data_IF_265367316662
#
_entry.id   IF_265367316662
#
_cell.length_a   1.000
_cell.length_b   1.000
_cell.length_c   1.000
_cell.angle_alpha   90.00
_cell.angle_beta   90.00
_cell.angle_gamma   90.00
#
_symmetry.space_group_name_H-M   'P 1'
#
loop_
_entity.id
_entity.type
_entity.pdbx_description
1 polymer ?
#
# COMPACT_ATOMS: atom_id res chain seq x y z
N UNK A 1 20.22 13.68 -10.95
CA UNK A 1 20.90 14.49 -10.32
C UNK A 1 22.48 14.30 -9.87
N UNK A 2 22.80 13.79 -10.71
CA UNK A 2 24.40 13.12 -10.74
C UNK A 2 25.40 12.51 -9.25
N UNK A 3 24.32 12.94 -8.52
CA UNK A 3 24.94 11.46 -7.07
C UNK A 3 24.88 10.19 -6.99
N UNK A 4 26.12 9.36 -6.26
CA UNK A 4 26.30 8.59 -6.30
C UNK A 4 25.79 7.78 -5.22
N UNK A 5 25.52 6.68 -4.98
CA UNK A 5 25.11 6.23 -3.42
C UNK A 5 26.54 6.59 -2.73
N UNK A 6 26.75 5.97 -2.82
CA UNK A 6 28.71 6.96 -2.10
C UNK A 6 28.86 7.96 -1.58
N UNK A 7 27.78 9.23 -2.31
CA UNK A 7 27.61 10.37 -2.32
C UNK A 7 26.90 11.20 -0.66
N UNK A 8 25.71 9.44 -0.57
CA UNK A 8 25.02 9.54 0.79
C UNK A 8 24.96 8.64 1.98
N UNK A 9 25.05 9.08 3.47
CA UNK A 9 25.20 8.09 4.40
C UNK A 9 23.85 7.62 4.36
N UNK A 10 23.91 6.61 4.17
CA UNK A 10 22.22 5.72 4.23
C UNK A 10 22.27 5.06 5.69
N UNK A 11 21.24 4.98 6.13
CA UNK A 11 21.17 4.52 7.30
C UNK A 11 19.67 4.19 7.65
N UNK A 12 19.54 3.14 8.34
CA UNK A 12 18.34 2.41 8.51
C UNK A 12 17.53 3.11 9.68
N UNK A 13 16.56 3.77 9.69
CA UNK A 13 15.53 4.07 10.80
C UNK A 13 14.42 3.65 10.71
N UNK A 14 13.54 2.97 11.80
CA UNK A 14 12.78 2.63 11.90
C UNK A 14 11.91 3.96 11.97
N UNK A 15 10.45 4.29 11.27
CA UNK A 15 9.57 5.20 11.24
C UNK A 15 9.38 6.11 12.25
N UNK A 16 8.62 6.03 13.49
CA UNK A 16 8.71 6.47 14.51
C UNK A 16 9.84 6.97 14.90
N UNK A 17 11.39 6.62 14.84
CA UNK A 17 12.06 7.23 15.00
C UNK A 17 12.89 8.54 14.44
N UNK A 18 12.50 8.27 13.09
CA UNK A 18 12.92 9.29 12.19
C UNK A 18 12.38 10.80 12.23
N UNK A 19 10.79 11.01 12.55
CA UNK A 19 10.96 12.23 12.78
C UNK A 19 11.27 12.63 13.94
N UNK A 20 11.70 12.43 14.81
CA UNK A 20 12.67 13.11 15.84
C UNK A 20 14.09 12.68 15.76
N UNK A 21 14.56 12.70 14.58
CA UNK A 21 15.86 12.36 13.84
C UNK A 21 15.62 13.75 13.37
N UNK A 22 14.95 14.07 12.46
CA UNK A 22 15.10 14.69 11.37
C UNK A 22 14.46 16.23 12.06
N UNK A 23 13.99 16.37 13.23
CA UNK A 23 13.52 17.43 14.12
C UNK A 23 14.57 17.54 14.90
N UNK A 24 15.57 17.15 15.03
CA UNK A 24 17.21 17.31 15.85
C UNK A 24 18.17 17.70 14.73
N UNK A 25 17.82 17.81 13.43
CA UNK A 25 19.08 18.00 12.34
C UNK A 25 19.99 16.37 12.82
N UNK A 26 19.49 15.61 12.97
CA UNK A 26 20.28 14.18 12.62
C UNK A 26 19.98 13.07 11.70
N UNK A 27 19.15 13.96 10.83
CA UNK A 27 18.69 13.16 8.89
C UNK A 27 18.49 14.54 8.16
N UNK A 28 18.96 14.60 6.96
CA UNK A 28 18.59 15.79 6.18
C UNK A 28 17.53 15.32 5.08
N UNK A 29 17.16 13.57 5.42
CA UNK A 29 16.10 13.15 4.63
C UNK A 29 15.46 12.48 4.67
N UNK A 30 14.57 11.37 4.53
CA UNK A 30 13.85 9.80 4.03
C UNK A 30 13.50 9.83 3.88
N UNK A 31 13.06 8.53 3.55
CA UNK A 31 12.22 7.89 2.58
C UNK A 31 11.30 6.66 2.88
N UNK A 32 10.53 7.08 2.81
CA UNK A 32 9.22 6.41 3.53
C UNK A 32 7.90 6.50 3.68
N UNK A 33 6.96 5.99 3.40
CA UNK A 33 5.56 5.59 3.03
C UNK A 33 4.26 6.97 4.10
N UNK A 34 3.59 7.17 3.16
CA UNK A 34 2.46 8.12 3.49
C UNK A 34 2.28 8.64 4.58
N UNK A 35 1.83 7.91 6.11
CA UNK A 35 1.64 8.31 7.08
C UNK A 35 2.41 8.79 7.81
N UNK A 36 3.35 8.69 7.45
CA UNK A 36 5.37 9.05 8.36
C UNK A 36 5.82 10.14 7.35
N UNK A 37 5.35 10.31 5.87
CA UNK A 37 5.63 11.63 5.21
C UNK A 37 4.77 12.76 5.63
N UNK A 38 3.45 12.33 5.64
CA UNK A 38 2.51 13.68 6.68
C UNK A 38 2.67 14.17 7.78
N UNK A 39 3.16 13.35 8.72
CA UNK A 39 4.54 13.47 9.98
C UNK A 39 5.10 14.44 9.63
N UNK A 40 6.38 14.31 9.08
CA UNK A 40 7.84 15.03 8.40
C UNK A 40 7.13 16.14 8.21
N UNK A 41 5.93 16.05 7.22
CA UNK A 41 5.37 17.65 6.62
C UNK A 41 5.01 18.46 7.54
N UNK A 42 4.29 18.35 9.03
CA UNK A 42 3.87 18.60 9.59
C UNK A 42 5.01 19.19 10.68
N UNK A 43 6.33 18.83 10.70
CA UNK A 43 6.78 18.87 11.55
C UNK A 43 7.89 20.23 10.12
N UNK A 44 7.59 20.30 9.19
CA UNK A 44 8.50 21.11 8.55
C UNK A 44 9.58 20.64 7.44
N UNK A 45 9.18 19.51 7.19
CA UNK A 45 9.91 18.82 6.07
C UNK A 45 9.21 19.30 4.71
N UNK A 46 10.10 19.41 3.49
CA UNK A 46 9.33 19.21 2.39
C UNK A 46 9.45 17.88 1.49
N UNK A 47 7.69 17.73 1.05
CA UNK A 47 7.98 17.06 -0.14
C UNK A 47 8.81 16.88 -1.24
N UNK A 48 10.09 16.54 -1.74
CA UNK A 48 10.96 16.16 -2.58
C UNK A 48 9.89 15.37 -4.11
N UNK A 49 10.10 14.41 -3.77
CA UNK A 49 9.21 13.05 -4.65
C UNK A 49 8.43 12.01 -4.02
N UNK A 50 7.72 11.70 -5.12
CA UNK A 50 6.68 10.37 -4.59
C UNK A 50 7.45 9.43 -5.53
N UNK A 51 7.68 8.00 -5.10
CA UNK A 51 7.89 6.51 -6.21
C UNK A 51 6.71 7.06 -6.95
N UNK A 52 5.38 7.16 -7.28
CA UNK A 52 4.62 7.31 -8.34
C UNK A 52 4.72 7.86 -9.14
N UNK A 53 5.22 9.12 -8.65
CA UNK A 53 5.87 10.55 -10.25
C UNK A 53 6.94 9.60 -11.10
N UNK A 54 7.92 8.59 -10.59
CA UNK A 54 9.16 8.30 -11.30
C UNK A 54 8.74 6.33 -11.91
N UNK A 55 7.03 6.03 -11.81
CA UNK A 55 6.37 5.02 -11.97
C UNK A 55 7.48 4.11 -11.14
N UNK A 56 6.94 4.45 -9.84
CA UNK A 56 7.39 3.53 -8.96
C UNK A 56 5.84 3.16 -8.36
N UNK A 57 5.43 2.02 -8.61
CA UNK A 57 3.86 1.38 -7.97
C UNK A 57 4.19 1.72 -6.61
N UNK A 58 3.21 2.14 -5.91
CA UNK A 58 2.80 1.96 -4.15
C UNK A 58 1.67 1.17 -3.92
N UNK A 59 1.66 0.13 -3.58
CA UNK A 59 0.39 -0.57 -2.80
C UNK A 59 0.54 -1.55 -1.54
N UNK A 60 -0.36 -0.98 -0.68
CA UNK A 60 -0.72 -2.02 0.36
C UNK A 60 -1.22 -3.31 0.12
N UNK A 61 -0.88 -3.74 0.88
CA UNK A 61 -1.61 -5.72 0.10
C UNK A 61 -1.09 -6.19 1.87
N UNK A 62 -2.04 -6.89 1.50
CA UNK A 62 -2.20 -8.33 3.04
C UNK A 62 -1.68 -9.05 2.41
N UNK A 63 -0.82 -10.13 3.06
CA UNK A 63 0.00 -11.13 2.77
C UNK A 63 -0.45 -12.92 3.55
N UNK A 64 -0.49 -13.54 2.94
CA UNK A 64 -0.96 -14.84 3.60
C UNK A 64 -0.07 -16.45 3.14
N UNK A 65 0.55 -17.01 4.10
CA UNK A 65 1.39 -18.45 3.41
C UNK A 65 0.51 -18.92 2.64
N UNK A 66 1.56 -19.86 1.36
CA UNK A 66 0.46 -20.61 1.44
C UNK A 66 0.27 -21.90 2.08
N UNK A 67 1.54 -22.44 2.83
CA UNK A 67 0.22 -23.21 3.81
C UNK A 67 -0.79 -22.88 4.52
N UNK A 68 -1.14 -21.66 5.04
CA UNK A 68 -1.93 -21.10 5.42
C UNK A 68 -3.29 -21.33 5.07
N UNK A 69 -3.15 -20.95 3.60
CA UNK A 69 -3.81 -20.93 2.39
C UNK A 69 -4.63 -22.29 2.04
N UNK A 70 -3.57 -23.03 2.01
CA UNK A 70 -3.85 -24.45 1.37
C UNK A 70 -4.53 -25.17 2.70
N UNK A 71 -4.19 -24.91 3.94
CA UNK A 71 -4.80 -25.30 5.49
C UNK A 71 -6.28 -25.24 5.53
N UNK A 72 -6.58 -23.93 4.97
CA UNK A 72 -7.17 -22.76 5.48
C UNK A 72 -8.23 -21.86 4.12
N UNK A 73 -8.39 -22.61 3.12
CA UNK A 73 -9.02 -22.06 2.33
C UNK A 73 -10.42 -20.84 2.48
N UNK A 74 -11.35 -21.60 3.42
CA UNK A 74 -12.37 -21.28 3.78
C UNK A 74 -12.05 -19.78 4.95
N UNK A 75 -11.43 -19.91 5.42
CA UNK A 75 -10.65 -18.95 6.85
C UNK A 75 -10.13 -17.51 5.56
N UNK A 76 -9.42 -17.84 4.47
CA UNK A 76 -8.83 -16.69 4.06
C UNK A 76 -9.75 -15.98 3.07
N UNK A 77 -11.06 -17.19 2.32
CA UNK A 77 -12.03 -16.52 2.00
C UNK A 77 -12.80 -15.08 2.76
N UNK A 78 -13.07 -15.65 3.85
CA UNK A 78 -14.03 -14.89 4.48
C UNK A 78 -13.10 -13.47 5.07
N UNK A 79 -11.49 -13.88 5.35
CA UNK A 79 -10.96 -12.71 5.62
C UNK A 79 -11.08 -11.63 4.64
N UNK A 80 -11.03 -11.83 3.14
CA UNK A 80 -10.61 -10.88 1.88
C UNK A 80 -12.33 -10.75 1.93
N UNK A 81 -13.37 -11.48 2.45
CA UNK A 81 -14.90 -11.06 1.98
C UNK A 81 -14.76 -9.64 3.00
N UNK A 82 -14.64 -9.69 4.77
CA UNK A 82 -14.36 -9.05 5.35
C UNK A 82 -14.13 -7.71 5.05
N UNK A 83 -12.32 -7.62 4.50
CA UNK A 83 -11.75 -6.51 3.90
C UNK A 83 -12.67 -6.10 2.48
N UNK A 84 -13.15 -6.66 2.01
CA UNK A 84 -14.28 -6.37 0.91
C UNK A 84 -15.17 -5.33 1.23
N UNK A 85 -16.37 -5.78 2.47
CA UNK A 85 -17.35 -5.15 2.83
C UNK A 85 -17.13 -3.72 3.59
N UNK A 86 -15.16 -3.96 4.04
CA UNK A 86 -14.99 -2.60 4.85
C UNK A 86 -14.75 -2.10 3.41
N UNK A 87 -14.25 -2.17 2.74
CA UNK A 87 -13.89 -0.87 1.27
C UNK A 87 -14.94 -0.77 0.87
N UNK A 88 -16.11 -1.92 0.92
CA UNK A 88 -17.53 -1.21 -0.07
C UNK A 88 -18.31 -0.44 0.86
N UNK A 89 -18.44 -0.39 2.06
CA UNK A 89 -18.96 0.30 3.19
C UNK A 89 -18.21 1.81 3.21
N UNK A 90 -16.51 1.86 3.61
CA UNK A 90 -16.32 2.69 3.44
C UNK A 90 -16.29 3.81 1.77
N UNK A 91 -15.91 3.48 1.05
CA UNK A 91 -16.31 3.87 -0.44
C UNK A 91 -17.75 4.56 -0.13
N UNK A 92 -18.91 3.75 -0.02
CA UNK A 92 -20.33 3.93 -0.25
C UNK A 92 -20.14 5.19 0.89
N UNK A 93 -19.78 5.54 2.30
CA UNK A 93 -20.04 6.87 3.07
C UNK A 93 -19.45 7.69 2.29
N UNK A 94 -17.70 7.69 1.62
CA UNK A 94 -17.07 8.92 1.35
C UNK A 94 -17.94 9.41 0.04
N UNK A 95 -18.37 8.51 -0.89
CA UNK A 95 -19.21 9.03 -1.93
C UNK A 95 -20.55 9.32 -1.51
N UNK A 96 -21.15 9.17 -0.68
CA UNK A 96 -22.28 10.05 -0.05
C UNK A 96 -22.15 11.13 0.30
N UNK A 97 -20.75 11.67 1.27
CA UNK A 97 -20.21 12.42 1.94
C UNK A 97 -21.11 13.42 3.31
N UNK A 98 -20.92 14.26 3.45
CA UNK A 98 -21.42 15.08 4.89
C UNK A 98 -21.11 14.30 5.92
N UNK A 99 -21.70 13.77 6.90
CA UNK A 99 -21.58 13.25 8.15
C UNK A 99 -21.02 11.61 7.79
N UNK A 100 -21.41 11.05 7.21
CA UNK A 100 -21.00 9.26 6.87
C UNK A 100 -19.47 9.47 6.36
N UNK A 101 -18.80 10.73 5.05
CA UNK A 101 -17.60 10.83 5.04
C UNK A 101 -16.97 11.17 6.46
N UNK A 102 -17.47 12.05 7.42
CA UNK A 102 -16.35 12.48 8.66
C UNK A 102 -16.25 11.14 9.18
N UNK A 103 -17.10 9.98 9.48
CA UNK A 103 -16.65 9.37 10.39
C UNK A 103 -15.78 8.32 9.38
N UNK A 104 -15.46 8.14 8.37
CA UNK A 104 -14.93 7.83 7.72
C UNK A 104 -12.91 8.15 8.27
N UNK A 105 -13.04 9.40 7.61
CA UNK A 105 -12.02 10.47 7.96
C UNK A 105 -11.62 9.98 9.57
N UNK A 106 -12.49 10.33 9.94
CA UNK A 106 -12.21 10.16 12.00
C UNK A 106 -11.78 9.09 12.51
N UNK A 107 -12.07 7.82 11.85
CA UNK A 107 -11.64 6.57 11.92
C UNK A 107 -10.21 6.34 11.66
N UNK A 108 -10.07 6.75 10.38
CA UNK A 108 -8.72 6.87 9.62
C UNK A 108 -7.56 7.49 10.18
N UNK A 109 -8.06 9.08 10.58
CA UNK A 109 -6.97 9.88 11.00
C UNK A 109 -6.81 9.37 12.83
N UNK A 110 -7.62 8.39 13.36
CA UNK A 110 -7.48 7.99 14.95
C UNK A 110 -6.30 6.50 14.51
N UNK A 111 -6.54 5.97 13.53
CA UNK A 111 -5.92 4.83 13.11
C UNK A 111 -4.68 5.07 12.79
N UNK A 112 -4.49 6.31 12.17
CA UNK A 112 -2.91 6.53 11.95
C UNK A 112 -2.39 7.88 12.39
N UNK A 113 -2.96 7.90 13.93
CA UNK A 113 -2.85 9.41 14.28
C UNK A 113 -2.46 10.63 13.91
N UNK A 114 -3.21 10.67 12.37
CA UNK A 114 -3.61 12.14 11.92
C UNK A 114 -4.30 12.89 11.97
N UNK A 115 -4.61 14.23 11.81
CA UNK A 115 -5.76 15.24 11.57
C UNK A 115 -6.65 14.77 10.16
N UNK A 116 -8.09 15.02 10.37
CA UNK A 116 -8.84 14.68 9.48
C UNK A 116 -8.77 15.45 7.90
N UNK A 117 -7.35 16.01 7.44
CA UNK A 117 -7.23 16.82 6.45
C UNK A 117 -5.70 15.63 5.70
N UNK A 118 -5.12 15.54 6.32
CA UNK A 118 -4.15 14.44 6.20
C UNK A 118 -5.27 12.71 6.26
N UNK A 119 -5.91 12.80 6.71
CA UNK A 119 -6.73 11.27 6.61
C UNK A 119 -7.43 11.46 5.18
N UNK A 120 -8.25 12.64 4.96
CA UNK A 120 -8.85 12.61 3.59
C UNK A 120 -7.60 12.83 2.37
N UNK A 121 -6.72 13.17 2.79
CA UNK A 121 -5.48 12.90 1.65
C UNK A 121 -4.91 11.76 1.43
N UNK A 122 -4.87 10.86 2.42
CA UNK A 122 -4.21 9.59 2.09
C UNK A 122 -5.64 8.92 1.77
N UNK A 123 -6.63 8.50 1.85
CA UNK A 123 -7.77 8.39 1.08
C UNK A 123 -7.83 8.26 -0.56
N UNK A 124 -7.16 10.33 -0.92
CA UNK A 124 -7.64 10.38 -1.70
C UNK A 124 -6.25 9.42 -2.62
N UNK A 125 -5.28 9.10 -2.13
CA UNK A 125 -4.09 8.92 -1.96
C UNK A 125 -4.02 7.02 -2.65
N UNK A 126 -4.60 6.59 -1.69
CA UNK A 126 -4.80 4.87 -1.85
C UNK A 126 -6.52 4.47 -1.33
N UNK A 127 -7.33 4.62 -2.30
CA UNK A 127 -8.53 4.75 -2.42
C UNK A 127 -9.30 3.17 -1.60
N UNK A 128 -9.76 2.70 -0.23
CA UNK A 128 -9.75 1.39 -0.01
C UNK A 128 -10.27 0.43 -1.91
N UNK A 129 -9.78 -0.68 -1.67
CA UNK A 129 -9.68 -1.56 -2.73
C UNK A 129 -10.66 -2.48 -2.59
N UNK A 130 -11.84 -2.94 -3.78
CA UNK A 130 -12.93 -3.85 -3.52
C UNK A 130 -12.42 -5.01 -4.25
N UNK A 131 -13.07 -5.67 -4.08
CA UNK A 131 -12.77 -7.67 -5.20
C UNK A 131 -13.21 -7.17 -6.29
N UNK A 132 -14.12 -6.58 -6.81
CA UNK A 132 -14.69 -6.12 -8.25
C UNK A 132 -13.19 -5.62 -8.55
N UNK A 133 -12.43 -4.58 -8.23
CA UNK A 133 -11.17 -3.62 -8.26
C UNK A 133 -10.28 -4.64 -8.88
N UNK A 134 -10.36 -5.87 -7.58
CA UNK A 134 -9.09 -6.93 -8.09
C UNK A 134 -9.19 -8.05 -8.83
N UNK A 135 -11.13 -8.10 -9.60
CA UNK A 135 -10.99 -8.86 -10.33
C UNK A 135 -11.40 -8.12 -12.18
N UNK A 136 -11.32 -7.26 -11.78
CA UNK A 136 -11.41 -6.20 -13.11
C UNK A 136 -9.97 -6.47 -13.88
N UNK A 137 -10.41 -6.59 -15.23
CA UNK A 137 -9.30 -6.64 -16.49
C UNK A 137 -8.57 -4.85 -16.30
N UNK A 138 -9.22 -3.93 -16.36
CA UNK A 138 -9.11 -2.63 -16.30
C UNK A 138 -8.46 -2.09 -15.20
N UNK A 139 -8.45 -2.51 -13.85
CA UNK A 139 -7.96 -1.87 -12.85
C UNK A 139 -6.37 -1.85 -12.58
N UNK A 140 -6.13 -1.01 -12.60
CA UNK A 140 -4.69 -0.76 -11.80
C UNK A 140 -4.61 -1.91 -10.47
N UNK A 141 -4.76 -2.07 -10.00
CA UNK A 141 -5.11 -3.25 -8.81
C UNK A 141 -5.44 -4.49 -8.74
N UNK A 142 -5.66 -4.84 -10.44
CA UNK A 142 -6.08 -6.42 -10.59
C UNK A 142 -5.06 -7.27 -10.76
N UNK A 143 -5.48 -8.24 -9.73
CA UNK A 143 -5.11 -9.64 -9.55
C UNK A 143 -4.92 -10.53 -11.34
N UNK A 144 -5.86 -10.02 -11.87
CA UNK A 144 -5.76 -11.11 -12.89
C UNK A 144 -5.34 -10.42 -14.60
N UNK A 145 -5.29 -8.90 -14.37
CA UNK A 145 -5.07 -8.43 -15.75
C UNK A 145 -2.90 -8.73 -15.30
N UNK A 146 -2.89 -8.43 -16.98
CA UNK A 146 -1.48 -8.96 -17.30
C UNK A 146 -0.58 -6.96 -16.93
N UNK A 147 -1.45 -6.01 -16.84
CA UNK A 147 -1.39 -4.89 -16.55
C UNK A 147 -1.77 -4.59 -15.31
N UNK A 148 -1.84 -4.95 -14.45
CA UNK A 148 -2.41 -4.64 -13.14
C UNK A 148 -1.46 -5.20 -12.32
N UNK A 149 -1.61 -5.46 -11.28
CA UNK A 149 -0.64 -5.83 -10.00
C UNK A 149 0.46 -6.98 -9.93
N UNK A 150 0.15 -7.74 -11.58
CA UNK A 150 1.26 -8.87 -11.99
C UNK A 150 2.28 -7.93 -12.30
N UNK A 151 2.08 -6.66 -12.82
CA UNK A 151 2.64 -6.16 -13.62
C UNK A 151 3.45 -5.60 -12.75
N UNK A 152 3.14 -4.90 -11.72
CA UNK A 152 4.08 -3.89 -10.54
C UNK A 152 4.54 -5.25 -9.69
N UNK A 153 4.49 -6.26 -9.45
CA UNK A 153 5.33 -7.32 -8.85
C UNK A 153 6.39 -8.05 -10.19
N UNK A 154 5.81 -8.19 -11.06
CA UNK A 154 7.68 -8.13 -11.95
C UNK A 154 8.32 -7.05 -11.91
N UNK A 155 7.82 -5.75 -12.02
CA UNK A 155 8.85 -4.74 -11.90
C UNK A 155 9.58 -4.90 -10.51
N UNK A 156 8.56 -4.70 -9.58
CA UNK A 156 9.24 -5.05 -7.98
C UNK A 156 10.39 -6.23 -8.04
N UNK A 157 9.86 -6.80 -8.33
CA UNK A 157 11.40 -8.26 -8.48
C UNK A 157 12.11 -7.92 -9.29
N UNK A 158 12.15 -7.13 -10.25
CA UNK A 158 13.49 -6.55 -11.22
C UNK A 158 14.52 -5.49 -10.53
N UNK A 159 13.57 -4.26 -9.85
CA UNK A 159 14.31 -3.34 -8.61
C UNK A 159 14.94 -4.41 -7.59
N UNK A 160 14.50 -5.10 -7.30
CA UNK A 160 14.88 -6.25 -5.87
C UNK A 160 16.31 -6.82 -6.59
N UNK A 161 16.35 -7.09 -7.64
CA UNK A 161 17.58 -8.01 -8.39
C UNK A 161 18.71 -6.77 -8.36
N UNK A 162 18.04 -6.31 -8.99
CA UNK A 162 19.22 -4.47 -9.53
C UNK A 162 19.63 -4.05 -7.67
N UNK A 163 18.90 -3.84 -6.94
CA UNK A 163 19.32 -3.52 -5.22
C UNK A 163 19.78 -4.58 -4.96
N UNK A 164 20.51 -5.49 -4.84
CA UNK A 164 20.96 -6.91 -4.80
C UNK A 164 20.68 -8.05 -3.36
N UNK A 165 19.00 -6.88 -3.09
CA UNK A 165 17.97 -7.50 -1.96
C UNK A 165 17.53 -9.15 -2.27
N UNK A 166 17.36 -9.55 -3.36
CA UNK A 166 16.78 -11.01 -4.08
C UNK A 166 18.60 -11.51 -5.01
N UNK A 167 18.35 -12.25 -5.19
CA UNK A 167 19.53 -12.60 -5.86
C UNK A 167 18.66 -12.93 -7.28
N UNK A 168 17.40 -13.38 -7.58
CA UNK A 168 16.85 -13.66 -8.68
C UNK A 168 15.13 -13.06 -8.99
N UNK A 169 14.87 -12.61 -10.39
CA UNK A 169 13.41 -12.50 -10.27
C UNK A 169 12.31 -13.80 -9.90
N UNK A 170 11.28 -13.87 -9.34
CA UNK A 170 10.56 -14.91 -8.64
C UNK A 170 10.38 -15.70 -10.45
N UNK A 171 10.29 -17.03 -10.31
CA UNK A 171 10.31 -17.95 -11.39
C UNK A 171 8.75 -17.59 -12.18
N UNK A 172 8.00 -17.93 -10.84
CA UNK A 172 6.41 -17.42 -11.35
C UNK A 172 5.93 -16.06 -10.59
N UNK A 173 6.20 -15.37 -11.16
CA UNK A 173 5.77 -13.97 -10.28
C UNK A 173 4.07 -14.12 -10.20
N UNK A 174 2.96 -14.34 -10.63
CA UNK A 174 1.42 -14.93 -10.71
C UNK A 174 1.41 -16.13 -9.68
N UNK A 175 2.46 -16.52 -8.68
CA UNK A 175 2.26 -17.41 -7.62
C UNK A 175 2.05 -16.65 -6.27
N UNK A 176 2.69 -15.24 -6.52
CA UNK A 176 2.60 -14.20 -5.28
C UNK A 176 1.42 -13.65 -4.96
N UNK A 177 0.46 -14.01 -6.37
CA UNK A 177 -0.73 -12.97 -5.65
C UNK A 177 -1.89 -14.01 -5.86
N UNK A 178 -2.82 -13.50 -4.73
CA UNK A 178 -4.09 -14.16 -4.34
C UNK A 178 -4.60 -15.38 -5.58
N UNK A 179 -4.72 -16.65 -5.89
CA UNK A 179 -5.42 -17.07 -6.78
C UNK A 179 -6.88 -16.55 -7.14
N UNK A 180 -7.30 -16.47 -8.58
CA UNK A 180 -8.39 -15.70 -8.79
C UNK A 180 -10.08 -16.97 -8.06
N UNK A 181 -9.27 -17.82 -7.86
CA UNK A 181 -10.01 -18.93 -7.30
C UNK A 181 -11.02 -18.68 -5.83
N UNK A 182 -9.65 -18.24 -5.11
CA UNK A 182 -9.81 -17.79 -4.03
C UNK A 182 -10.52 -16.23 -4.01
N UNK A 183 -10.28 -15.15 -4.27
CA UNK A 183 -10.88 -13.96 -4.66
C UNK A 183 -12.57 -14.04 -5.26
N UNK A 184 -12.66 -15.23 -6.15
CA UNK A 184 -14.72 -15.30 -6.17
C UNK A 184 -14.59 -16.36 -5.74
N UNK A 185 -14.31 -17.23 -4.63
CA UNK A 185 -14.72 -17.72 -3.42
C UNK A 185 -15.69 -16.96 -2.00
N UNK A 186 -14.52 -15.51 -2.09
CA UNK A 186 -14.66 -14.71 -1.24
C UNK A 186 -15.33 -13.70 -1.64
N UNK A 187 -16.20 -13.87 -3.02
CA UNK A 187 -17.39 -12.72 -3.63
C UNK A 187 -18.71 -13.44 -3.09
N UNK A 188 -19.04 -14.80 -2.74
CA UNK A 188 -20.15 -15.66 -2.49
C UNK A 188 -19.89 -16.13 -0.56
N UNK A 189 -19.05 -15.19 -0.12
CA UNK A 189 -19.40 -15.11 1.17
C UNK A 189 -20.49 -14.34 1.92
N UNK A 190 -21.67 -14.56 2.28
CA UNK A 190 -22.42 -13.63 3.02
C UNK A 190 -22.33 -13.50 4.21
#
# INVERSE_FOLDING_TARGET
VGMKPSDVNMIVLAPPVAVPAYQRNQIDGYYVWDVWGARLEASGAKLVQRAVDDGFPSSSIWTMTKEFLAANPDAAARFIATLNQASTEMRASLAKGGADAEVVYAAIGKANGVDRAAAAELLKAQPPATLQNLLSNDSPLSFVSKTGLLAQVIQQGRIAVQAEAIKQEPANPQDLLAPRSLLEAAMKVK
#
